data_IF_867485673836
#
_entry.id   IF_867485673836
#
_cell.length_a   1.000
_cell.length_b   1.000
_cell.length_c   1.000
_cell.angle_alpha   90.00
_cell.angle_beta   90.00
_cell.angle_gamma   90.00
#
_symmetry.space_group_name_H-M   'P 1'
#
loop_
_entity.id
_entity.type
_entity.pdbx_description
1 polymer ?
#
# COMPACT_ATOMS: atom_id res chain seq x y z
N UNK A 1 35.32 -11.58 20.92
CA UNK A 1 36.53 -11.55 20.18
C UNK A 1 35.54 -10.60 18.95
N UNK A 2 36.34 -9.94 18.19
CA UNK A 2 35.76 -8.62 17.05
C UNK A 2 35.37 -9.47 15.97
N UNK A 3 34.57 -9.97 15.72
CA UNK A 3 34.14 -10.25 13.90
C UNK A 3 34.35 -9.01 12.86
N UNK A 4 35.75 -9.37 12.72
CA UNK A 4 36.26 -7.97 11.67
C UNK A 4 35.33 -8.45 10.13
N UNK A 5 34.57 -6.98 9.85
CA UNK A 5 34.03 -6.93 8.55
C UNK A 5 35.29 -6.92 7.65
N UNK A 6 35.42 -7.41 6.45
CA UNK A 6 37.11 -7.69 5.76
C UNK A 6 36.85 -6.24 5.17
N UNK A 7 37.98 -5.60 5.65
CA UNK A 7 38.31 -3.93 4.98
C UNK A 7 38.05 -3.68 3.39
N UNK A 8 38.21 -5.09 2.47
CA UNK A 8 38.64 -5.45 1.03
C UNK A 8 37.18 -5.17 0.35
N UNK A 9 35.95 -5.09 1.14
CA UNK A 9 34.95 -4.97 0.46
C UNK A 9 33.94 -3.38 0.34
N UNK A 10 35.13 -2.31 0.71
CA UNK A 10 34.98 -1.50 0.70
C UNK A 10 34.86 0.04 -0.05
N UNK A 11 35.81 -0.46 -1.63
CA UNK A 11 35.39 0.45 -2.50
C UNK A 11 35.78 -0.25 -3.70
N UNK A 12 34.45 -0.09 -4.52
CA UNK A 12 34.04 0.09 -5.73
C UNK A 12 32.45 0.49 -6.18
N UNK A 13 32.22 1.65 -5.87
CA UNK A 13 30.94 2.81 -5.74
C UNK A 13 30.70 3.32 -4.06
N UNK A 14 29.68 4.27 -4.72
CA UNK A 14 29.84 5.52 -3.17
C UNK A 14 28.74 4.63 -2.15
N UNK A 15 28.65 5.29 -1.22
CA UNK A 15 28.35 4.91 0.39
C UNK A 15 27.04 4.05 0.18
N UNK A 16 26.39 4.21 -0.92
CA UNK A 16 24.93 3.75 -1.34
C UNK A 16 25.54 2.43 -1.26
N UNK A 17 26.21 1.62 -1.96
CA UNK A 17 26.65 0.65 -2.09
C UNK A 17 27.21 -0.55 -0.60
N UNK A 18 27.47 0.13 0.07
CA UNK A 18 28.04 -0.10 1.74
C UNK A 18 27.09 -1.03 2.06
N UNK A 19 27.63 -2.10 2.85
CA UNK A 19 26.56 -2.79 3.99
C UNK A 19 26.28 -2.65 5.17
N UNK A 20 25.35 -2.42 5.57
CA UNK A 20 24.93 -2.36 7.25
C UNK A 20 24.16 -3.22 7.62
N UNK A 21 24.33 -2.88 9.31
CA UNK A 21 23.52 -4.36 9.66
C UNK A 21 21.62 -4.00 9.08
N UNK A 22 20.71 -5.03 8.62
CA UNK A 22 19.65 -5.27 8.46
C UNK A 22 18.78 -4.96 9.64
N UNK A 23 18.35 -3.90 9.64
CA UNK A 23 17.09 -3.63 11.06
C UNK A 23 15.67 -4.20 11.01
N UNK A 24 15.69 -4.80 9.88
CA UNK A 24 14.09 -5.70 9.35
C UNK A 24 14.14 -6.96 9.57
N UNK A 25 15.33 -7.45 10.03
CA UNK A 25 15.54 -9.06 10.57
C UNK A 25 15.85 -9.31 12.20
N UNK A 26 15.47 -10.00 13.25
CA UNK A 26 15.75 -9.96 14.13
C UNK A 26 17.19 -11.17 14.21
N UNK A 27 16.96 -11.65 12.82
CA UNK A 27 18.58 -12.30 12.62
C UNK A 27 19.99 -11.44 12.45
N UNK A 28 20.80 -11.93 13.97
CA UNK A 28 21.94 -11.27 14.05
C UNK A 28 22.82 -11.73 12.98
N UNK A 29 24.05 -10.93 12.11
CA UNK A 29 24.46 -10.77 11.24
C UNK A 29 23.77 -10.99 9.80
N UNK A 30 23.16 -10.60 9.98
CA UNK A 30 22.34 -9.90 8.41
C UNK A 30 22.56 -8.60 7.91
N UNK A 31 22.81 -8.83 7.03
CA UNK A 31 23.47 -7.23 6.25
C UNK A 31 22.43 -6.75 5.10
N UNK A 32 22.24 -5.72 4.85
CA UNK A 32 21.65 -4.75 3.58
C UNK A 32 22.48 -3.71 3.28
N UNK A 33 22.77 -3.24 2.03
CA UNK A 33 23.23 -2.44 0.90
C UNK A 33 22.50 -0.91 1.55
N UNK A 34 23.15 -0.10 2.48
CA UNK A 34 21.90 1.17 3.17
C UNK A 34 21.57 1.79 1.67
N UNK A 35 21.98 1.92 0.38
CA UNK A 35 21.49 2.48 -0.86
C UNK A 35 19.63 1.45 -0.99
N UNK A 36 20.19 0.26 -0.75
CA UNK A 36 18.55 -0.28 -1.48
C UNK A 36 17.51 -0.45 -0.08
N UNK A 37 17.89 -0.12 1.07
CA UNK A 37 17.57 0.70 2.47
C UNK A 37 16.59 1.69 2.18
N UNK A 38 17.50 2.71 1.49
CA UNK A 38 17.16 4.14 1.66
C UNK A 38 15.46 4.27 -0.25
N UNK A 39 16.25 3.38 -0.87
CA UNK A 39 15.58 3.02 -2.35
C UNK A 39 13.88 2.72 -1.79
N UNK A 40 13.75 1.63 -0.81
CA UNK A 40 12.87 1.12 -0.28
C UNK A 40 11.67 2.28 0.25
N UNK A 41 12.50 2.91 1.21
CA UNK A 41 11.62 4.19 1.86
C UNK A 41 11.38 5.31 0.82
N UNK A 42 12.19 5.13 -0.57
CA UNK A 42 11.27 6.65 -1.23
C UNK A 42 10.42 5.71 -2.26
N UNK A 43 10.40 4.78 -2.39
CA UNK A 43 9.45 3.74 -3.03
C UNK A 43 7.72 3.67 -2.51
N UNK A 44 8.20 3.91 -0.93
CA UNK A 44 7.10 3.60 -0.13
C UNK A 44 6.51 5.16 0.09
N UNK A 45 7.36 5.73 0.36
CA UNK A 45 6.64 7.22 0.50
C UNK A 45 6.04 7.79 -0.92
N UNK A 46 6.56 7.77 -2.53
CA UNK A 46 6.56 8.11 -3.87
C UNK A 46 4.72 6.94 -3.78
N UNK A 47 4.78 6.08 -3.18
CA UNK A 47 3.05 5.50 -3.40
C UNK A 47 2.16 6.02 -2.78
N UNK A 48 2.46 6.46 -2.02
CA UNK A 48 1.69 7.23 -1.07
C UNK A 48 1.43 9.06 -0.74
N UNK A 49 2.42 9.56 -1.55
CA UNK A 49 2.40 11.28 -1.76
C UNK A 49 1.42 11.91 -2.56
N UNK A 50 0.44 11.30 -3.59
CA UNK A 50 -0.46 11.89 -4.87
C UNK A 50 0.38 12.80 -5.20
N UNK A 51 1.67 12.84 -5.84
CA UNK A 51 1.98 14.16 -6.58
C UNK A 51 2.33 14.92 -5.67
N UNK A 52 2.31 15.38 -4.57
CA UNK A 52 3.01 16.55 -3.54
C UNK A 52 4.36 15.81 -3.28
N UNK A 53 5.03 17.15 -3.86
CA UNK A 53 6.55 16.64 -3.32
C UNK A 53 7.10 16.83 -1.36
N UNK A 54 6.11 17.83 -1.30
CA UNK A 54 6.08 18.13 0.59
C UNK A 54 5.55 16.86 1.29
N UNK A 55 4.57 16.26 0.80
CA UNK A 55 4.41 14.90 1.61
C UNK A 55 5.09 13.83 1.14
N UNK A 56 5.80 13.58 -0.11
CA UNK A 56 7.00 12.92 -0.54
C UNK A 56 8.11 13.10 0.95
N UNK A 57 8.51 14.61 0.67
CA UNK A 57 10.14 14.28 1.46
C UNK A 57 9.76 14.28 3.13
N UNK A 58 8.72 14.85 3.67
CA UNK A 58 8.67 14.12 4.69
C UNK A 58 8.71 13.31 5.10
N UNK A 59 7.80 12.59 4.77
CA UNK A 59 8.10 10.94 4.11
C UNK A 59 9.16 10.09 4.75
N UNK A 60 9.99 10.43 3.26
CA UNK A 60 11.37 9.98 3.28
C UNK A 60 12.08 10.13 4.22
N UNK A 61 11.96 11.50 4.99
CA UNK A 61 13.18 11.72 5.86
C UNK A 61 12.72 11.34 7.18
N UNK A 62 11.12 11.48 7.63
CA UNK A 62 10.86 10.57 8.51
C UNK A 62 11.63 9.16 9.08
N UNK A 63 11.20 8.61 7.55
CA UNK A 63 11.21 6.79 7.76
C UNK A 63 12.81 6.77 7.94
N UNK A 64 13.66 7.57 7.07
CA UNK A 64 15.17 7.21 7.28
C UNK A 64 15.76 7.82 8.62
N UNK A 65 15.10 9.07 9.25
CA UNK A 65 15.12 9.05 10.56
C UNK A 65 15.20 8.01 11.52
N UNK A 66 13.85 7.53 11.42
CA UNK A 66 13.47 6.70 12.23
C UNK A 66 14.37 5.26 12.08
N UNK A 67 14.71 5.07 11.00
CA UNK A 67 15.96 3.98 10.93
C UNK A 67 17.74 4.33 11.72
N UNK A 68 17.71 5.31 11.50
CA UNK A 68 18.91 6.16 12.62
C UNK A 68 18.95 5.28 13.84
N UNK A 69 17.90 5.28 14.38
CA UNK A 69 17.38 5.20 15.89
C UNK A 69 17.56 3.54 16.39
N UNK A 70 17.59 2.61 15.17
CA UNK A 70 17.78 1.34 15.00
C UNK A 70 19.49 0.75 14.64
N UNK A 71 20.22 1.65 14.55
CA UNK A 71 21.43 1.33 14.30
C UNK A 71 22.10 1.99 15.13
N UNK A 72 23.45 0.94 15.29
CA UNK A 72 24.81 1.10 15.62
C UNK A 72 25.67 2.56 15.33
N UNK A 73 26.43 3.46 15.94
CA UNK A 73 26.98 4.77 15.64
C UNK A 73 27.70 4.42 14.40
N UNK A 74 28.71 3.25 14.28
CA UNK A 74 29.30 2.95 12.54
C UNK A 74 27.83 3.07 11.32
N UNK A 75 27.05 2.14 11.57
CA UNK A 75 26.16 2.23 10.54
C UNK A 75 25.38 3.41 10.34
N UNK A 76 25.52 4.35 11.60
CA UNK A 76 25.08 5.87 11.08
C UNK A 76 25.41 6.73 10.29
N UNK A 77 26.38 6.76 10.63
CA UNK A 77 27.85 7.44 9.41
C UNK A 77 27.32 6.92 7.94
N UNK A 78 27.91 5.40 7.90
CA UNK A 78 27.47 5.61 6.80
C UNK A 78 25.72 5.50 5.85
N UNK A 79 24.88 5.33 6.54
CA UNK A 79 23.78 5.24 6.46
C UNK A 79 23.29 7.00 5.97
N UNK A 80 23.88 7.80 6.74
CA UNK A 80 23.58 9.19 7.00
C UNK A 80 24.31 10.13 5.11
N UNK A 81 25.74 9.06 5.18
CA UNK A 81 26.41 9.23 3.83
C UNK A 81 25.58 8.76 2.56
N UNK A 82 24.97 7.59 2.91
CA UNK A 82 24.29 7.07 1.51
C UNK A 82 23.43 8.03 1.37
N UNK A 83 22.82 8.47 2.30
CA UNK A 83 21.33 9.35 2.09
C UNK A 83 21.71 10.85 1.51
N UNK A 84 22.51 11.00 1.92
CA UNK A 84 23.19 12.11 1.21
C UNK A 84 23.46 12.57 0.21
N UNK A 85 23.85 11.35 -0.33
CA UNK A 85 24.53 10.86 -1.91
C UNK A 85 23.59 10.85 -2.82
N UNK A 86 21.89 10.57 -1.92
CA UNK A 86 20.94 10.55 -2.49
C UNK A 86 20.14 11.56 -2.79
N UNK A 87 20.66 12.67 -1.90
CA UNK A 87 20.02 14.02 -2.23
C UNK A 87 19.31 14.24 -0.84
N UNK A 88 19.62 13.37 0.40
CA UNK A 88 18.51 13.10 1.65
C UNK A 88 19.10 13.75 2.64
N UNK A 89 18.69 15.29 3.13
CA UNK A 89 19.55 15.98 5.00
C UNK A 89 18.46 15.17 5.68
N UNK A 90 19.15 14.30 6.28
CA UNK A 90 18.50 13.49 7.79
C UNK A 90 19.02 14.69 8.92
N UNK A 91 19.37 15.80 8.72
CA UNK A 91 19.83 16.85 10.01
C UNK A 91 18.06 17.06 10.59
N UNK A 92 18.19 17.98 11.80
CA UNK A 92 16.59 18.15 12.62
C UNK A 92 16.29 19.47 11.87
N UNK A 93 17.21 20.25 11.21
CA UNK A 93 16.77 21.46 10.62
C UNK A 93 16.20 21.21 8.83
N UNK A 94 16.53 19.86 8.38
CA UNK A 94 15.85 19.79 7.12
C UNK A 94 14.87 19.02 7.25
N UNK A 95 14.38 18.03 8.41
CA UNK A 95 13.58 17.97 8.65
C UNK A 95 12.20 18.84 8.99
N UNK A 96 12.96 19.71 9.99
CA UNK A 96 11.68 20.58 10.58
C UNK A 96 10.95 21.61 9.28
N UNK A 97 12.20 22.13 8.44
CA UNK A 97 11.43 22.19 7.30
C UNK A 97 10.91 21.95 6.36
N UNK A 98 11.29 20.34 6.19
CA UNK A 98 10.00 19.48 5.68
C UNK A 98 8.55 19.37 5.91
N UNK A 99 8.78 19.28 7.43
CA UNK A 99 7.53 19.63 8.42
C UNK A 99 6.91 19.98 8.09
N UNK A 100 7.08 21.77 7.83
CA UNK A 100 6.55 23.10 8.08
C UNK A 100 6.26 23.25 6.46
N UNK A 101 7.11 22.66 5.02
CA UNK A 101 6.32 22.30 3.79
C UNK A 101 5.36 21.88 3.48
N UNK A 102 5.14 20.73 4.17
CA UNK A 102 3.80 19.51 4.84
C UNK A 102 3.07 20.19 4.78
N UNK A 103 3.00 21.07 5.95
CA UNK A 103 1.95 21.71 6.88
C UNK A 103 1.29 22.74 5.78
N UNK A 104 2.35 23.53 5.20
CA UNK A 104 1.63 24.44 4.41
C UNK A 104 1.01 24.14 3.20
N UNK A 105 1.77 22.99 2.65
CA UNK A 105 0.65 22.06 1.37
C UNK A 105 -1.02 21.11 2.23
N UNK A 106 -0.31 20.82 2.97
CA UNK A 106 -1.81 20.29 3.39
C UNK A 106 -3.05 21.15 3.68
N UNK A 107 -2.40 21.87 4.38
CA UNK A 107 -3.81 23.57 4.63
C UNK A 107 -3.81 23.87 3.13
N UNK A 108 -3.50 24.07 1.84
CA UNK A 108 -3.68 24.31 0.46
C UNK A 108 -4.88 23.39 0.05
N UNK A 109 -4.47 22.06 0.14
CA UNK A 109 -4.82 20.57 -0.10
C UNK A 109 -6.02 20.70 0.59
N UNK A 110 -6.52 21.40 1.95
CA UNK A 110 -7.80 21.21 2.71
C UNK A 110 -8.74 22.71 2.52
N UNK A 111 -8.16 23.62 1.90
CA UNK A 111 -8.49 24.90 1.60
C UNK A 111 -9.06 24.47 -0.29
N UNK A 112 -8.49 24.18 -0.81
CA UNK A 112 -9.28 23.53 -2.07
C UNK A 112 -9.91 22.56 -1.98
N UNK A 113 -10.11 21.58 -0.75
CA UNK A 113 -11.39 20.58 -0.94
C UNK A 113 -12.40 21.01 0.01
N UNK A 114 -12.20 21.93 0.76
CA UNK A 114 -13.07 23.08 1.80
C UNK A 114 -13.78 24.05 1.04
N UNK A 115 -13.12 24.59 -0.12
CA UNK A 115 -14.29 24.90 -0.82
C UNK A 115 -15.47 24.62 -1.60
N UNK A 116 -15.89 23.95 -1.39
CA UNK A 116 -17.61 23.38 -1.81
C UNK A 116 -17.92 23.32 -0.95
N UNK A 117 -17.98 24.09 0.20
CA UNK A 117 -19.33 24.53 0.97
C UNK A 117 -20.35 25.84 0.90
N UNK A 118 -20.63 26.08 -0.21
CA UNK A 118 -21.36 27.02 -0.54
C UNK A 118 -22.71 26.30 -1.19
N UNK A 119 -23.16 24.93 -0.39
CA UNK A 119 -24.34 24.76 0.04
C UNK A 119 -25.48 24.72 0.71
N UNK A 120 -26.39 25.74 1.18
CA UNK A 120 -26.82 26.46 1.14
C UNK A 120 -28.45 26.89 0.06
N UNK A 121 -28.83 26.37 -0.19
CA UNK A 121 -30.38 26.65 -0.22
C UNK A 121 -31.10 25.69 -1.74
N UNK A 122 -31.84 24.86 -1.10
CA UNK A 122 -33.07 24.20 -1.59
C UNK A 122 -32.97 24.14 -3.20
N UNK A 123 -33.45 23.40 -4.05
CA UNK A 123 -34.57 22.65 -4.95
C UNK A 123 -33.78 21.29 -5.28
N UNK A 124 -35.03 20.00 -5.37
CA UNK A 124 -34.73 19.07 -6.05
C UNK A 124 -34.81 19.02 -7.36
N UNK A 125 -32.93 19.09 -7.79
CA UNK A 125 -32.99 18.69 -9.07
C UNK A 125 -32.03 17.53 -9.55
N UNK A 126 -32.63 16.13 -9.18
CA UNK A 126 -31.97 15.38 -10.00
C UNK A 126 -32.18 15.54 -11.98
N UNK A 127 -30.81 15.37 -11.87
CA UNK A 127 -30.02 15.06 -13.54
C UNK A 127 -29.31 14.26 -13.26
N UNK A 128 -29.57 12.94 -14.23
CA UNK A 128 -29.55 12.32 -14.16
C UNK A 128 -28.01 12.04 -15.65
N UNK A 129 -27.23 13.19 -15.40
CA UNK A 129 -26.41 13.20 -16.37
C UNK A 129 -25.28 14.11 -16.69
N UNK A 130 -24.54 13.98 -14.86
CA UNK A 130 -23.23 14.77 -15.07
C UNK A 130 -22.57 13.68 -14.07
N UNK A 131 -22.43 12.83 -15.01
CA UNK A 131 -21.16 11.90 -14.23
C UNK A 131 -19.94 12.78 -14.87
N UNK A 132 -19.01 12.97 -13.46
CA UNK A 132 -17.60 13.40 -13.73
C UNK A 132 -16.65 12.20 -14.63
N UNK A 133 -16.26 12.80 -15.49
CA UNK A 133 -15.24 12.14 -16.40
C UNK A 133 -14.13 11.38 -15.40
N UNK A 134 -13.84 9.98 -15.39
CA UNK A 134 -12.84 9.28 -14.87
C UNK A 134 -11.23 10.06 -15.42
N UNK A 135 -10.37 10.16 -14.66
CA UNK A 135 -8.96 10.37 -14.83
C UNK A 135 -8.24 8.71 -14.72
N UNK A 136 -8.25 8.49 -16.00
CA UNK A 136 -7.14 7.24 -16.43
C UNK A 136 -7.37 5.76 -15.79
N UNK A 137 -7.81 5.04 -16.44
CA UNK A 137 -7.50 3.59 -17.19
C UNK A 137 -7.16 2.25 -16.06
N UNK A 138 -7.75 2.73 -15.05
CA UNK A 138 -8.03 1.58 -14.07
C UNK A 138 -9.57 0.71 -13.71
N UNK A 139 -9.85 -0.16 -13.50
CA UNK A 139 -11.11 -0.32 -13.69
C UNK A 139 -11.87 0.03 -12.50
N UNK A 140 -12.82 0.75 -12.35
CA UNK A 140 -13.54 1.52 -11.61
C UNK A 140 -14.05 0.47 -10.35
N UNK A 141 -14.14 0.63 -9.00
CA UNK A 141 -14.84 -0.07 -7.96
C UNK A 141 -15.44 0.64 -7.52
N UNK A 142 -17.14 0.99 -7.71
CA UNK A 142 -18.42 1.39 -7.30
C UNK A 142 -18.83 1.07 -5.83
N UNK A 143 -19.67 1.75 -5.24
CA UNK A 143 -20.69 1.30 -4.05
C UNK A 143 -21.18 0.29 -4.89
N UNK A 144 -21.90 -0.13 -5.92
CA UNK A 144 -22.90 -1.00 -5.92
C UNK A 144 -22.15 -2.02 -5.87
N UNK A 145 -21.00 -2.49 -6.48
CA UNK A 145 -19.98 -3.38 -6.41
C UNK A 145 -19.51 -3.84 -4.84
N UNK A 146 -19.34 -2.94 -3.87
CA UNK A 146 -18.78 -3.29 -2.91
C UNK A 146 -20.22 -3.82 -2.14
N UNK A 147 -21.48 -3.42 -2.37
CA UNK A 147 -22.45 -3.90 -1.59
C UNK A 147 -22.87 -5.15 -2.54
N UNK A 148 -22.41 -5.30 -3.83
CA UNK A 148 -22.97 -6.74 -4.51
C UNK A 148 -21.84 -7.98 -3.90
N UNK A 149 -20.36 -7.04 -3.76
CA UNK A 149 -19.75 -8.08 -2.83
C UNK A 149 -20.08 -8.33 -1.19
N UNK A 150 -20.56 -7.38 -0.82
CA UNK A 150 -21.15 -7.99 0.37
C UNK A 150 -21.57 -8.36 0.72
N UNK A 151 -23.20 -8.63 -0.20
CA UNK A 151 -24.29 -9.56 0.00
C UNK A 151 -23.54 -11.66 0.09
N UNK A 152 -22.50 -11.36 -0.64
CA UNK A 152 -21.62 -12.82 -0.71
C UNK A 152 -20.48 -12.84 0.56
N UNK A 153 -20.52 -12.04 1.39
CA UNK A 153 -19.55 -12.03 2.73
C UNK A 153 -18.11 -11.49 2.72
N UNK A 154 -17.82 -11.18 1.76
CA UNK A 154 -16.38 -10.81 1.04
C UNK A 154 -16.49 -9.37 0.64
N UNK A 155 -15.31 -8.37 0.45
CA UNK A 155 -15.18 -7.59 0.22
C UNK A 155 -13.93 -7.66 -0.50
N UNK A 156 -13.28 -6.04 -1.42
CA UNK A 156 -12.22 -5.92 -2.34
C UNK A 156 -11.61 -4.55 -0.65
N UNK A 157 -10.88 -5.15 -0.32
CA UNK A 157 -9.73 -3.81 0.93
C UNK A 157 -8.55 -3.70 0.09
N UNK A 158 -7.97 -2.35 0.37
CA UNK A 158 -6.50 -1.42 0.32
C UNK A 158 -6.11 -1.85 1.34
N UNK A 159 -4.92 -3.22 1.61
CA UNK A 159 -3.80 -3.64 2.14
C UNK A 159 -2.23 -3.19 2.39
N UNK A 160 -2.39 -1.94 2.39
CA UNK A 160 -1.65 -1.24 1.93
C UNK A 160 -0.50 -1.89 2.93
N UNK A 161 1.24 -2.50 1.96
CA UNK A 161 2.24 -3.02 2.50
C UNK A 161 2.02 -4.02 2.72
N UNK A 162 0.95 -4.88 1.96
CA UNK A 162 0.92 -6.13 2.37
C UNK A 162 2.08 -6.93 1.63
N UNK A 163 2.77 -8.07 1.82
CA UNK A 163 3.66 -8.75 0.67
C UNK A 163 3.14 -9.31 -0.15
N UNK A 164 1.37 -8.97 -0.60
CA UNK A 164 0.72 -9.96 -1.56
C UNK A 164 -0.27 -8.69 -2.60
N UNK A 165 0.22 -7.64 -2.44
CA UNK A 165 -0.30 -6.37 -3.51
C UNK A 165 -1.40 -4.93 -2.36
N UNK A 166 -1.24 -4.14 -2.76
CA UNK A 166 -2.45 -3.22 -2.11
C UNK A 166 -3.70 -3.48 -2.11
N UNK A 167 -4.01 -4.14 -3.12
CA UNK A 167 -5.83 -4.80 -3.21
C UNK A 167 -5.80 -6.50 -3.17
N UNK A 168 -6.81 -6.82 -1.93
CA UNK A 168 -7.21 -7.82 -2.31
C UNK A 168 -8.56 -8.33 -1.66
N UNK A 169 -9.21 -9.50 -2.12
CA UNK A 169 -9.90 -9.93 -2.01
C UNK A 169 -10.16 -10.64 -0.49
N UNK A 170 -11.41 -10.25 0.68
CA UNK A 170 -10.94 -10.71 1.58
C UNK A 170 -12.40 -10.68 2.35
N UNK A 171 -12.55 -12.02 3.29
CA UNK A 171 -13.76 -11.85 4.07
C UNK A 171 -14.40 -11.01 5.05
N UNK A 172 -15.50 -10.64 5.02
CA UNK A 172 -15.97 -9.40 5.91
C UNK A 172 -15.60 -10.16 7.47
N UNK A 173 -14.86 -9.54 8.24
CA UNK A 173 -14.41 -9.90 9.87
C UNK A 173 -15.68 -9.62 10.71
N UNK A 174 -16.43 -9.16 10.68
CA UNK A 174 -17.58 -8.82 11.20
C UNK A 174 -18.54 -8.39 10.32
N UNK A 175 -19.39 -9.54 10.33
CA UNK A 175 -20.76 -9.66 9.29
C UNK A 175 -21.67 -8.44 10.00
N UNK A 176 -21.54 -9.05 11.40
CA UNK A 176 -23.37 -8.04 12.00
C UNK A 176 -22.54 -6.61 11.90
N UNK A 177 -21.99 -6.26 11.88
CA UNK A 177 -21.20 -4.64 12.19
C UNK A 177 -21.33 -4.12 10.72
N UNK A 178 -21.24 -4.72 9.18
CA UNK A 178 -21.17 -4.75 8.25
C UNK A 178 -23.16 -4.59 7.45
N UNK A 179 -23.46 -5.74 7.91
CA UNK A 179 -24.93 -5.97 7.92
C UNK A 179 -25.83 -4.37 8.27
N UNK A 180 -25.03 -3.66 9.73
CA UNK A 180 -25.49 -2.82 9.42
C UNK A 180 -25.10 -1.54 8.70
N UNK A 181 -24.28 -1.34 8.52
CA UNK A 181 -23.40 -0.52 7.25
C UNK A 181 -24.44 -0.48 6.12
N UNK A 182 -24.76 -2.05 5.91
CA UNK A 182 -25.51 -1.99 4.21
C UNK A 182 -26.55 -1.84 4.49
N UNK A 183 -27.29 -2.45 5.33
CA UNK A 183 -28.91 -2.60 5.75
C UNK A 183 -29.31 -3.86 4.91
N UNK A 184 -28.68 -4.18 5.09
CA UNK A 184 -28.87 -6.13 4.51
C UNK A 184 -28.05 -7.12 5.52
N UNK A 185 -28.80 -8.32 5.60
CA UNK A 185 -27.56 -9.47 6.29
C UNK A 185 -27.15 -10.15 5.37
N UNK A 186 -25.42 -9.63 5.69
CA UNK A 186 -24.17 -10.46 5.19
C UNK A 186 -23.89 -11.47 5.85
N UNK A 187 -23.44 -12.20 4.64
CA UNK A 187 -23.25 -13.57 5.21
C UNK A 187 -21.93 -13.57 5.46
N UNK A 188 -21.36 -14.17 6.76
CA UNK A 188 -19.84 -14.89 7.00
C UNK A 188 -19.38 -16.21 6.79
N UNK A 189 -18.04 -15.59 5.50
CA UNK A 189 -17.23 -16.35 5.51
C UNK A 189 -16.60 -17.02 6.35
N UNK A 190 -15.85 -18.19 6.17
CA UNK A 190 -15.05 -19.03 7.22
C UNK A 190 -13.42 -18.51 7.12
N UNK A 191 -13.59 -17.88 5.64
CA UNK A 191 -11.49 -17.35 5.47
C UNK A 191 -11.33 -17.02 4.39
N UNK A 192 -10.47 -16.15 3.83
CA UNK A 192 -10.24 -15.37 2.57
C UNK A 192 -10.01 -15.93 1.60
N UNK A 193 -9.17 -17.34 1.35
CA UNK A 193 -9.61 -18.14 0.28
C UNK A 193 -10.59 -18.72 0.37
N UNK A 194 -12.14 -18.84 0.97
CA UNK A 194 -13.45 -18.94 0.31
C UNK A 194 -13.71 -17.91 -0.15
N UNK A 195 -13.82 -16.78 -0.10
CA UNK A 195 -13.95 -15.57 -0.92
C UNK A 195 -12.99 -15.57 -1.65
N UNK A 196 -11.92 -15.92 -2.26
CA UNK A 196 -11.28 -16.31 -3.50
C UNK A 196 -11.91 -17.60 -4.37
N UNK A 197 -12.52 -18.69 -3.45
CA UNK A 197 -12.83 -19.64 -4.46
C UNK A 197 -13.95 -19.03 -5.18
N UNK A 198 -15.07 -18.03 -4.11
CA UNK A 198 -16.35 -17.26 -4.72
C UNK A 198 -16.12 -16.76 -5.64
N UNK A 199 -14.77 -15.63 -5.60
CA UNK A 199 -14.85 -15.11 -7.10
C UNK A 199 -14.17 -15.54 -8.25
N UNK A 200 -13.56 -16.53 -7.97
CA UNK A 200 -13.36 -17.39 -9.24
C UNK A 200 -13.84 -18.72 -9.58
N UNK A 201 -14.99 -18.22 -8.96
CA UNK A 201 -16.25 -19.11 -9.47
C UNK A 201 -16.75 -17.94 -10.78
N UNK A 202 -16.46 -16.88 -11.06
CA UNK A 202 -17.35 -16.32 -12.20
C UNK A 202 -18.74 -16.55 -12.67
N UNK A 203 -19.50 -17.15 -11.23
CA UNK A 203 -21.08 -16.71 -11.32
C UNK A 203 -21.71 -15.82 -11.55
N UNK A 204 -21.16 -14.34 -10.76
CA UNK A 204 -21.52 -13.04 -10.76
C UNK A 204 -21.36 -12.36 -11.41
N UNK A 205 -21.81 -10.80 -12.33
CA UNK A 205 -21.13 -9.73 -12.74
C UNK A 205 -20.24 -9.03 -11.68
N UNK A 206 -19.98 -9.19 -10.05
CA UNK A 206 -19.41 -8.56 -9.46
C UNK A 206 -17.74 -9.65 -9.53
N UNK A 207 -17.93 -10.52 -9.65
CA UNK A 207 -17.01 -11.61 -9.40
C UNK A 207 -15.91 -11.17 -10.87
N UNK A 208 -16.54 -10.62 -12.11
CA UNK A 208 -15.63 -10.60 -13.60
C UNK A 208 -15.38 -9.27 -12.92
N UNK A 209 -15.80 -7.91 -12.55
CA UNK A 209 -15.55 -6.67 -12.49
C UNK A 209 -14.20 -6.90 -11.45
N UNK A 210 -13.94 -7.87 -9.76
CA UNK A 210 -13.18 -7.56 -9.30
C UNK A 210 -12.16 -8.27 -10.00
N UNK A 211 -12.15 -9.25 -11.11
CA UNK A 211 -11.40 -10.31 -11.29
C UNK A 211 -10.59 -9.21 -12.42
N UNK A 212 -11.33 -8.44 -13.13
CA UNK A 212 -10.77 -6.80 -14.04
C UNK A 212 -9.75 -6.05 -13.13
N UNK A 213 -10.28 -5.62 -12.49
CA UNK A 213 -10.03 -5.25 -10.96
C UNK A 213 -8.42 -5.20 -10.37
N UNK A 214 -8.27 -6.57 -9.72
CA UNK A 214 -7.23 -6.90 -9.74
C UNK A 214 -5.88 -7.78 -10.82
N UNK A 215 -6.34 -7.74 -12.25
CA UNK A 215 -5.78 -8.04 -12.84
C UNK A 215 -4.85 -7.23 -13.51
N UNK A 216 -5.33 -5.53 -13.23
CA UNK A 216 -4.74 -4.05 -13.31
C UNK A 216 -3.96 -4.15 -12.17
N UNK A 217 -4.73 -4.05 -10.78
CA UNK A 217 -3.84 -3.51 -10.03
C UNK A 217 -3.41 -4.29 -8.96
N UNK A 218 -3.39 -5.69 -8.67
CA UNK A 218 -2.65 -7.03 -8.45
C UNK A 218 -2.58 -7.79 -9.30
N UNK A 219 -1.76 -8.32 -10.74
CA UNK A 219 -2.01 -9.12 -11.03
C UNK A 219 -1.51 -10.24 -10.66
N UNK A 220 -0.11 -10.53 -10.25
CA UNK A 220 0.37 -11.46 -9.05
C UNK A 220 -0.44 -12.21 -8.15
N UNK A 221 -1.22 -12.02 -7.40
CA UNK A 221 -2.56 -12.13 -6.72
C UNK A 221 -3.09 -12.98 -7.43
N UNK A 222 -3.62 -11.93 -8.45
CA UNK A 222 -4.98 -13.21 -9.14
C UNK A 222 -4.32 -14.31 -9.83
N UNK A 223 -3.23 -14.73 -10.33
CA UNK A 223 -2.60 -15.85 -10.78
C UNK A 223 -2.36 -16.80 -9.87
N UNK A 224 -1.97 -16.28 -8.46
CA UNK A 224 -1.53 -17.44 -7.91
C UNK A 224 -3.11 -18.18 -7.05
N UNK A 225 -3.89 -17.01 -7.47
CA UNK A 225 -5.27 -17.59 -6.70
C UNK A 225 -5.99 -18.38 -8.03
N UNK A 226 -5.94 -17.99 -9.13
CA UNK A 226 -6.19 -19.10 -10.22
C UNK A 226 -5.37 -20.24 -10.65
N UNK A 227 -4.67 -20.33 -10.09
CA UNK A 227 -3.87 -21.62 -9.99
C UNK A 227 -4.01 -22.29 -8.64
N UNK A 228 -4.30 -21.94 -7.47
CA UNK A 228 -5.03 -22.57 -6.32
C UNK A 228 -6.51 -23.23 -6.75
N UNK A 229 -7.30 -22.21 -7.28
CA UNK A 229 -8.54 -22.51 -7.84
C UNK A 229 -8.77 -23.74 -8.71
N UNK A 230 -7.55 -23.56 -10.18
CA UNK A 230 -7.44 -25.08 -10.73
C UNK A 230 -6.97 -26.16 -9.96
N UNK A 231 -6.00 -26.08 -8.77
CA UNK A 231 -5.56 -27.08 -7.81
C UNK A 231 -6.88 -27.36 -7.31
N UNK A 232 -7.38 -26.92 -6.20
CA UNK A 232 -8.74 -27.15 -5.71
C UNK A 232 -10.25 -27.65 -6.56
N UNK A 233 -9.92 -27.39 -8.09
CA UNK A 233 -10.75 -28.06 -8.77
C UNK A 233 -10.42 -29.45 -8.99
N UNK A 234 -9.08 -29.68 -9.26
CA UNK A 234 -8.79 -30.87 -9.86
C UNK A 234 -8.80 -32.34 -8.25
N UNK A 235 -8.70 -31.54 -7.26
CA UNK A 235 -8.65 -32.36 -5.55
C UNK A 235 -10.40 -32.68 -5.62
N UNK A 236 -11.69 -31.96 -5.75
CA UNK A 236 -12.61 -32.23 -5.98
C UNK A 236 -12.58 -33.31 -7.07
N UNK A 237 -12.29 -33.63 -8.19
CA UNK A 237 -12.64 -34.44 -9.27
C UNK A 237 -11.80 -35.94 -8.82
N UNK A 238 -11.18 -35.63 -8.60
CA UNK A 238 -10.28 -37.12 -7.68
C UNK A 238 -10.84 -37.92 -6.95
N UNK A 239 -11.68 -37.30 -5.99
CA UNK A 239 -12.68 -38.39 -4.79
C UNK A 239 -13.78 -38.67 -5.66
N UNK A 240 -14.42 -38.52 -6.81
CA UNK A 240 -15.33 -38.91 -7.58
C UNK A 240 -14.86 -39.73 -8.57
#
# INVERSE_FOLDING_TARGET
>A
MPDFIPEQARVIGGAWNTFIANPMVSTTGAYIKAGALIEREELAAQNTCGLYYEIYDVRVLGALRGLLTKFSPEDRKVFEQAASERGHLLDDASYADAQKAYAECMAEIQQEQGASDDCQDDEPFFNDDDALPNTDEGAYWSSELDAAAAKEGWGLRETFGSPHGDWQVLMIDDAAASSKRFGFDVPQLNSDEQAWLLVMSEAEPVHHAVIEFMGFNNPEMLERMRAFHEASGKTLLAQN
#
